data_IF_646836196431
#
_entry.id   IF_646836196431
#
_cell.length_a   1.000
_cell.length_b   1.000
_cell.length_c   1.000
_cell.angle_alpha   90.00
_cell.angle_beta   90.00
_cell.angle_gamma   90.00
#
_symmetry.space_group_name_H-M   'P 1'
#
loop_
_entity.id
_entity.type
_entity.pdbx_description
1 polymer ?
#
# COMPACT_ATOMS: atom_id res chain seq x y z
N UNK A 1 33.04 4.72 22.02
CA UNK A 1 33.19 5.87 21.85
C UNK A 1 31.77 6.45 20.43
N UNK A 2 31.01 7.49 20.80
CA UNK A 2 29.86 7.70 19.59
C UNK A 2 30.54 8.42 17.84
N UNK A 3 29.93 7.47 17.29
CA UNK A 3 30.32 8.12 15.79
C UNK A 3 30.27 9.21 15.46
N UNK A 4 31.33 9.89 15.39
CA UNK A 4 30.68 11.39 14.84
C UNK A 4 30.95 11.77 12.85
N UNK A 5 29.72 12.59 12.63
CA UNK A 5 29.41 12.65 11.24
C UNK A 5 29.18 14.29 10.97
N UNK A 6 29.24 14.42 10.02
CA UNK A 6 29.42 15.82 9.37
C UNK A 6 27.61 16.60 9.05
N UNK A 7 27.27 17.38 9.79
CA UNK A 7 25.82 18.34 9.47
C UNK A 7 25.51 18.54 8.26
N UNK A 8 24.73 17.74 7.48
CA UNK A 8 24.65 18.38 5.99
C UNK A 8 23.97 19.55 5.62
N UNK A 9 23.61 20.29 6.67
CA UNK A 9 23.25 21.88 6.69
C UNK A 9 24.17 22.71 6.92
N UNK A 10 25.15 22.62 7.97
CA UNK A 10 26.60 23.70 8.12
C UNK A 10 27.59 23.01 8.00
N UNK A 11 27.56 21.95 7.98
CA UNK A 11 29.25 21.12 7.77
C UNK A 11 30.06 21.16 8.94
N UNK A 12 29.27 21.33 10.32
CA UNK A 12 30.03 20.85 11.43
C UNK A 12 29.81 19.50 11.99
N UNK A 13 30.69 19.22 12.93
CA UNK A 13 30.37 17.78 13.84
C UNK A 13 29.71 17.54 14.51
N UNK A 14 28.60 16.53 14.32
CA UNK A 14 27.69 16.58 15.31
C UNK A 14 27.68 14.36 15.69
N UNK A 15 27.27 14.07 16.24
CA UNK A 15 26.75 12.87 17.16
C UNK A 15 26.51 12.21 16.32
N UNK A 16 25.96 10.84 14.96
CA UNK A 16 25.65 10.02 14.31
C UNK A 16 24.13 10.30 14.90
N UNK A 17 23.95 9.90 16.02
CA UNK A 17 22.39 9.68 16.53
C UNK A 17 21.80 10.81 17.01
N UNK A 18 22.32 11.83 17.38
CA UNK A 18 21.34 12.92 17.59
C UNK A 18 20.57 13.47 16.70
N UNK A 19 19.22 14.02 17.31
CA UNK A 19 18.26 14.26 16.07
C UNK A 19 18.34 15.94 15.96
N UNK A 20 19.34 16.09 16.38
CA UNK A 20 18.69 18.20 15.64
C UNK A 20 20.68 18.45 15.93
N UNK A 21 20.78 19.27 14.81
CA UNK A 21 22.26 19.60 15.13
C UNK A 21 22.32 20.74 16.32
N UNK A 22 23.31 20.65 16.99
CA UNK A 22 23.27 22.02 17.69
C UNK A 22 23.89 23.34 17.66
N UNK A 23 24.55 23.44 16.69
CA UNK A 23 25.28 24.89 15.97
C UNK A 23 24.14 25.50 15.17
N UNK A 24 23.27 24.89 14.46
CA UNK A 24 21.90 25.62 13.42
C UNK A 24 20.68 25.05 13.24
N UNK A 25 20.46 23.81 14.67
CA UNK A 25 19.27 23.73 14.61
C UNK A 25 18.18 22.58 13.79
N UNK A 26 19.27 22.52 12.47
CA UNK A 26 18.85 21.55 11.75
C UNK A 26 18.50 19.78 12.07
N UNK A 27 17.55 19.57 11.67
CA UNK A 27 17.06 18.08 11.53
C UNK A 27 18.04 17.19 11.22
N UNK A 28 18.49 16.51 11.87
CA UNK A 28 19.58 15.11 11.54
C UNK A 28 18.43 13.16 11.64
N UNK A 29 17.81 13.92 10.22
CA UNK A 29 17.03 12.55 10.02
C UNK A 29 17.92 11.16 9.47
N UNK A 30 18.07 10.22 10.05
CA UNK A 30 18.16 8.76 9.33
C UNK A 30 17.45 8.74 7.88
N UNK A 31 18.91 8.79 6.75
CA UNK A 31 18.57 8.65 5.59
C UNK A 31 17.39 7.58 5.47
N UNK A 32 16.70 7.57 4.45
CA UNK A 32 15.70 7.19 4.22
C UNK A 32 15.94 5.55 3.97
N UNK A 33 16.98 5.10 2.66
CA UNK A 33 17.70 3.98 2.61
C UNK A 33 17.72 2.84 3.90
N UNK A 34 17.88 3.80 4.76
CA UNK A 34 18.53 2.71 6.07
C UNK A 34 16.91 2.51 7.40
N UNK A 35 15.76 3.02 6.42
CA UNK A 35 14.67 2.76 6.97
C UNK A 35 14.01 1.56 6.70
N UNK A 36 13.60 -0.09 7.02
CA UNK A 36 13.43 -1.19 6.55
C UNK A 36 12.33 -1.32 5.65
N UNK A 37 11.38 -0.29 5.39
CA UNK A 37 10.61 -0.19 4.78
C UNK A 37 10.80 0.27 3.15
N UNK A 38 11.92 1.41 3.00
CA UNK A 38 12.74 1.51 2.08
C UNK A 38 13.61 0.41 1.40
N UNK A 39 14.09 -0.30 2.06
CA UNK A 39 14.89 -1.66 1.36
C UNK A 39 14.01 -2.29 0.63
N UNK A 40 12.60 -2.61 1.73
CA UNK A 40 11.32 -3.77 0.91
C UNK A 40 11.08 -3.23 -0.48
N UNK A 41 10.93 -1.84 -0.44
CA UNK A 41 10.09 -1.51 -1.65
C UNK A 41 11.18 -0.87 -2.71
N UNK A 42 12.63 -0.94 -2.57
CA UNK A 42 13.68 -1.00 -3.59
C UNK A 42 13.51 -2.43 -3.81
N UNK A 43 13.97 -3.34 -3.17
CA UNK A 43 13.63 -4.95 -3.58
C UNK A 43 12.57 -5.13 -4.79
N UNK A 44 11.00 -4.92 -4.20
CA UNK A 44 9.90 -4.87 -4.92
C UNK A 44 10.46 -4.27 -6.53
N UNK A 45 10.54 -3.33 -6.47
CA UNK A 45 10.91 -2.44 -7.83
C UNK A 45 12.09 -3.02 -8.80
N UNK A 46 13.00 -3.29 -8.01
CA UNK A 46 13.54 -4.19 -8.53
C UNK A 46 13.61 -5.72 -9.38
N UNK A 47 12.77 -6.05 -8.78
CA UNK A 47 12.37 -7.33 -9.25
C UNK A 47 11.06 -7.29 -10.12
N UNK A 48 10.35 -6.29 -10.41
CA UNK A 48 9.46 -5.73 -10.74
C UNK A 48 9.79 -4.95 -12.24
N UNK A 49 11.15 -4.54 -12.61
CA UNK A 49 11.35 -4.22 -13.33
C UNK A 49 12.20 -5.41 -14.38
N UNK A 50 12.13 -6.87 -14.24
CA UNK A 50 12.45 -7.84 -15.04
C UNK A 50 11.56 -8.21 -16.34
N UNK A 51 10.35 -7.37 -15.99
CA UNK A 51 9.58 -8.24 -16.59
C UNK A 51 8.43 -7.50 -17.56
N UNK A 52 9.28 -6.50 -18.45
CA UNK A 52 8.92 -5.39 -19.32
C UNK A 52 9.54 -5.27 -20.29
N UNK A 53 10.09 -6.69 -20.78
CA UNK A 53 10.35 -6.53 -22.51
C UNK A 53 9.07 -6.94 -23.34
N UNK A 54 8.47 -6.19 -24.26
CA UNK A 54 7.73 -6.11 -25.19
C UNK A 54 7.96 -4.98 -26.15
N UNK A 55 8.41 -5.37 -27.25
CA UNK A 55 8.45 -4.89 -28.18
C UNK A 55 7.51 -4.05 -28.97
N UNK A 56 8.11 -2.73 -29.41
CA UNK A 56 7.10 -2.19 -30.44
C UNK A 56 6.37 -2.05 -31.51
N UNK A 57 5.73 -2.41 -31.85
CA UNK A 57 4.72 -2.23 -33.19
C UNK A 57 3.80 -1.12 -32.59
N UNK A 58 3.94 0.01 -34.01
CA UNK A 58 3.40 1.16 -34.39
C UNK A 58 2.52 0.66 -35.48
N UNK A 59 0.87 0.93 -35.49
CA UNK A 59 -0.11 1.03 -36.20
C UNK A 59 -0.95 2.33 -36.21
N UNK A 60 -1.15 3.44 -36.88
CA UNK A 60 -1.87 3.99 -36.87
C UNK A 60 -3.23 3.54 -37.51
N UNK A 61 -4.44 4.24 -37.20
CA UNK A 61 -5.69 4.73 -38.15
C UNK A 61 -6.61 5.30 -37.33
N UNK A 62 -7.39 6.51 -38.09
CA UNK A 62 -8.70 7.19 -38.36
C UNK A 62 -9.29 7.26 -37.29
N UNK A 63 -9.70 8.75 -36.53
CA UNK A 63 -10.38 9.75 -36.33
C UNK A 63 -11.40 9.70 -37.37
N UNK A 64 -12.62 9.42 -36.98
CA UNK A 64 -14.36 9.50 -37.75
C UNK A 64 -14.90 10.63 -36.68
N UNK A 65 -14.99 12.10 -36.96
CA UNK A 65 -15.70 12.71 -36.53
C UNK A 65 -17.06 12.98 -37.40
N UNK A 66 -18.13 13.11 -36.91
CA UNK A 66 -19.10 13.82 -37.28
C UNK A 66 -20.30 14.57 -36.53
N UNK A 67 -20.06 15.54 -36.55
CA UNK A 67 -20.80 16.94 -36.55
C UNK A 67 -22.05 17.05 -37.27
N UNK A 68 -22.80 17.58 -36.70
CA UNK A 68 -24.08 18.47 -37.36
C UNK A 68 -25.65 18.28 -36.70
N UNK A 69 -25.94 19.37 -35.59
CA UNK A 69 -26.62 20.40 -35.82
C UNK A 69 -27.52 21.10 -35.16
N UNK A 70 -26.87 21.97 -34.80
CA UNK A 70 -27.80 23.76 -35.11
C UNK A 70 -29.21 23.71 -34.31
N UNK A 71 -29.43 24.44 -33.15
CA UNK A 71 -30.07 25.59 -33.30
C UNK A 71 -31.63 25.44 -32.57
N UNK A 72 -31.29 26.55 -31.53
CA UNK A 72 -32.13 27.58 -30.62
C UNK A 72 -33.91 27.00 -29.98
N UNK A 73 -33.87 27.51 -28.62
CA UNK A 73 -34.61 28.71 -27.93
C UNK A 73 -35.91 27.76 -27.48
N UNK A 74 -36.30 27.55 -26.07
CA UNK A 74 -37.26 28.83 -25.62
C UNK A 74 -37.22 28.57 -24.16
N UNK A 75 -37.06 29.67 -23.56
CA UNK A 75 -37.86 29.71 -22.20
C UNK A 75 -38.74 29.26 -21.40
N UNK A 76 -39.53 28.82 -20.62
CA UNK A 76 -40.56 28.97 -20.23
C UNK A 76 -40.52 28.97 -19.00
N UNK A 77 -40.69 29.28 -17.80
CA UNK A 77 -40.71 29.80 -16.13
C UNK A 77 -42.25 28.78 -15.61
N UNK A 78 -41.76 27.98 -14.95
CA UNK A 78 -42.82 27.63 -13.85
C UNK A 78 -42.78 27.07 -13.00
N UNK A 79 -42.86 27.72 -11.51
CA UNK A 79 -42.75 27.55 -10.59
C UNK A 79 -44.58 26.40 -10.07
N UNK A 80 -43.95 25.81 -9.63
CA UNK A 80 -45.02 25.43 -7.88
C UNK A 80 -44.65 24.34 -7.05
N UNK A 81 -44.63 24.83 -5.88
CA UNK A 81 -44.13 24.12 -4.75
C UNK A 81 -45.29 23.26 -4.13
N UNK A 82 -44.86 22.06 -4.12
CA UNK A 82 -45.43 21.06 -2.60
C UNK A 82 -44.90 20.28 -2.67
N UNK A 83 -43.74 19.50 -1.61
CA UNK A 83 -43.76 18.66 -0.65
C UNK A 83 -44.75 17.06 -0.89
N UNK A 84 -43.98 16.46 -0.62
CA UNK A 84 -43.54 15.59 0.60
C UNK A 84 -43.27 14.01 0.07
N UNK A 85 -41.98 13.56 1.03
CA UNK A 85 -41.46 12.60 1.74
C UNK A 85 -40.90 11.54 0.39
N UNK A 86 -39.40 11.58 0.76
CA UNK A 86 -38.63 10.60 0.12
C UNK A 86 -36.65 11.29 0.89
N UNK A 87 -37.00 10.22 2.09
CA UNK A 87 -35.25 10.18 2.88
C UNK A 87 -34.69 9.76 1.62
N UNK A 88 -33.92 10.47 0.94
CA UNK A 88 -32.81 10.12 0.28
C UNK A 88 -31.96 11.50 -0.32
N UNK A 89 -31.75 12.65 1.02
CA UNK A 89 -31.35 13.85 0.84
C UNK A 89 -29.66 13.55 1.37
N UNK A 90 -28.65 13.65 0.77
CA UNK A 90 -27.65 14.49 1.05
C UNK A 90 -26.04 13.76 0.23
N UNK A 91 -26.89 12.91 -1.00
CA UNK A 91 -25.63 12.45 -1.68
C UNK A 91 -25.31 13.30 -2.74
N UNK A 92 -26.87 14.09 -3.25
CA UNK A 92 -26.53 15.01 -4.92
C UNK A 92 -26.19 16.20 -4.61
N UNK A 93 -26.34 17.18 -3.39
CA UNK A 93 -25.98 18.52 -3.00
C UNK A 93 -24.15 18.41 -2.79
N UNK A 94 -23.53 17.63 -2.66
CA UNK A 94 -22.10 17.63 -2.35
C UNK A 94 -21.22 18.09 -3.66
N UNK A 95 -20.17 19.30 -3.62
CA UNK A 95 -19.91 19.83 -4.14
C UNK A 95 -18.50 18.42 -5.27
N UNK A 96 -18.90 18.96 -6.62
CA UNK A 96 -18.27 18.54 -7.78
C UNK A 96 -17.37 17.35 -7.56
N UNK A 97 -16.28 18.36 -6.88
CA UNK A 97 -15.50 17.84 -5.95
C UNK A 97 -15.11 16.60 -5.09
N UNK A 98 -15.80 16.28 -4.44
CA UNK A 98 -16.03 15.45 -3.60
C UNK A 98 -17.05 14.21 -3.79
N UNK A 99 -18.13 14.34 -4.78
CA UNK A 99 -18.64 13.11 -5.89
C UNK A 99 -17.85 12.41 -6.65
N UNK A 100 -16.72 13.30 -6.80
CA UNK A 100 -15.10 13.02 -7.80
C UNK A 100 -14.12 11.98 -7.09
N UNK A 101 -14.16 12.61 -5.23
CA UNK A 101 -13.29 11.88 -4.66
C UNK A 101 -13.73 10.71 -4.20
N UNK A 102 -15.21 10.48 -4.10
CA UNK A 102 -16.06 9.48 -3.44
C UNK A 102 -16.16 8.49 -4.68
N UNK A 103 -16.36 8.76 -6.71
CA UNK A 103 -16.03 7.40 -6.72
C UNK A 103 -14.72 7.10 -7.46
N UNK A 104 -13.57 7.66 -6.76
CA UNK A 104 -12.35 7.78 -7.27
C UNK A 104 -11.90 6.41 -5.93
N UNK A 105 -12.46 6.91 -4.73
CA UNK A 105 -12.06 5.99 -3.18
C UNK A 105 -13.22 4.85 -3.31
N UNK A 106 -14.26 4.30 -4.05
CA UNK A 106 -14.81 3.32 -4.52
C UNK A 106 -13.91 2.47 -4.64
N UNK A 107 -13.10 2.91 -6.14
CA UNK A 107 -12.30 1.92 -6.89
C UNK A 107 -10.94 1.59 -6.04
N UNK A 108 -10.32 2.43 -5.83
CA UNK A 108 -9.63 2.19 -4.50
C UNK A 108 -9.99 1.43 -3.30
N UNK A 109 -10.59 1.33 -2.69
CA UNK A 109 -11.50 0.53 -1.44
C UNK A 109 -11.71 -0.77 -1.93
N UNK A 110 -12.53 -0.78 -3.35
CA UNK A 110 -13.07 -2.04 -3.59
C UNK A 110 -12.16 -3.04 -4.89
N UNK A 111 -11.54 -1.92 -5.54
CA UNK A 111 -11.02 -2.95 -6.48
C UNK A 111 -9.28 -3.33 -5.86
N UNK A 112 -8.82 -2.02 -5.43
CA UNK A 112 -7.21 -2.10 -4.86
C UNK A 112 -7.19 -3.19 -3.25
N UNK A 113 -8.29 -2.94 -2.94
CA UNK A 113 -8.59 -3.36 -1.80
C UNK A 113 -7.85 -2.93 -0.64
N UNK A 114 -7.47 -1.24 -0.78
CA UNK A 114 -7.19 -0.50 0.57
C UNK A 114 -7.52 -0.65 1.69
N UNK A 115 -7.11 -0.21 2.52
CA UNK A 115 -7.46 0.10 4.23
C UNK A 115 -8.35 1.69 4.26
N UNK A 116 -9.11 2.22 4.99
CA UNK A 116 -9.07 3.43 5.60
C UNK A 116 -8.40 4.33 5.06
N UNK A 117 -7.68 4.15 6.32
CA UNK A 117 -5.78 5.18 6.43
C UNK A 117 -5.25 5.36 4.87
N UNK A 118 -5.04 4.02 4.18
CA UNK A 118 -4.44 4.18 2.92
C UNK A 118 -5.48 4.64 1.81
N UNK A 119 -6.44 4.18 1.91
CA UNK A 119 -7.25 5.31 0.81
C UNK A 119 -7.18 6.94 0.93
N UNK A 120 -7.49 7.33 2.71
CA UNK A 120 -7.60 8.76 2.94
C UNK A 120 -5.96 9.37 1.74
N UNK A 121 -5.09 8.49 2.03
CA UNK A 121 -3.44 9.05 1.73
C UNK A 121 -3.37 8.80 0.13
N UNK A 122 -3.43 7.99 -0.07
CA UNK A 122 -4.05 7.63 -1.81
C UNK A 122 -4.58 9.40 -2.31
N UNK A 123 -5.95 9.56 -2.19
CA UNK A 123 -6.59 10.38 -2.40
C UNK A 123 -5.86 11.63 -2.28
N UNK A 124 -5.45 12.04 -1.41
CA UNK A 124 -4.66 13.31 -0.83
C UNK A 124 -3.42 13.26 -1.49
N UNK A 125 -2.53 12.23 -1.61
CA UNK A 125 -1.24 12.23 -1.95
C UNK A 125 -1.27 13.05 -3.20
N UNK A 126 0.07 13.85 -3.10
CA UNK A 126 0.47 14.84 -4.28
C UNK A 126 0.83 13.66 -5.70
N UNK A 127 0.95 12.75 -5.30
CA UNK A 127 1.54 11.40 -6.08
C UNK A 127 0.35 10.85 -6.52
N UNK A 128 -0.92 10.82 -6.11
CA UNK A 128 -2.14 10.03 -6.29
C UNK A 128 -3.16 11.54 -6.87
N UNK A 129 -4.07 11.28 -6.71
CA UNK A 129 -5.58 12.14 -7.17
C UNK A 129 -5.25 14.08 -6.11
N UNK A 130 -4.75 14.20 -5.63
CA UNK A 130 -4.53 15.36 -4.86
C UNK A 130 -5.78 16.23 -4.45
N UNK A 131 -6.72 15.12 -4.05
CA UNK A 131 -8.13 15.67 -3.45
C UNK A 131 -7.63 16.53 -2.17
N UNK A 132 -8.78 18.06 -2.01
CA UNK A 132 -8.87 18.47 -0.96
C UNK A 132 -8.72 17.27 0.31
N UNK A 133 -8.01 17.92 1.30
CA UNK A 133 -8.38 16.93 2.85
C UNK A 133 -9.90 16.07 2.87
N UNK A 134 -10.90 17.62 3.42
CA UNK A 134 -12.17 17.60 3.12
C UNK A 134 -13.11 16.77 2.23
N UNK A 135 -12.31 17.20 0.73
CA UNK A 135 -13.39 16.06 0.15
C UNK A 135 -12.91 14.19 0.33
N UNK A 136 -11.56 14.51 0.58
CA UNK A 136 -10.68 12.88 0.82
C UNK A 136 -11.43 12.29 1.88
N UNK A 137 -11.77 12.91 2.97
CA UNK A 137 -12.44 12.65 4.42
C UNK A 137 -13.86 12.74 3.87
N UNK A 138 -14.49 13.51 3.09
CA UNK A 138 -15.93 13.00 2.90
C UNK A 138 -16.22 11.61 2.23
N UNK A 139 -14.92 11.49 1.02
CA UNK A 139 -15.10 10.15 0.56
C UNK A 139 -14.91 8.57 1.09
N UNK A 140 -14.09 8.83 1.71
CA UNK A 140 -13.80 7.46 3.25
C UNK A 140 -15.13 7.55 3.61
N UNK A 141 -15.58 8.48 4.52
CA UNK A 141 -16.79 8.52 5.56
C UNK A 141 -18.37 7.95 4.60
N UNK A 142 -18.22 8.42 3.18
CA UNK A 142 -19.22 7.67 2.53
C UNK A 142 -19.13 6.79 1.65
N UNK A 143 -17.87 6.26 1.13
CA UNK A 143 -17.28 4.74 0.21
C UNK A 143 -18.17 3.58 1.26
N UNK A 144 -18.72 2.80 1.13
CA UNK A 144 -19.07 1.74 1.50
C UNK A 144 -18.31 0.78 0.92
N UNK A 145 -17.74 0.37 1.21
CA UNK A 145 -17.06 -1.14 1.84
C UNK A 145 -16.12 -1.80 3.01
N UNK A 146 -16.26 -2.88 2.52
CA UNK A 146 -15.75 -4.20 3.55
C UNK A 146 -14.34 -4.15 3.85
N UNK A 147 -14.19 -3.57 4.93
CA UNK A 147 -12.69 -3.22 5.35
C UNK A 147 -11.96 -4.13 5.98
N UNK A 148 -13.09 -5.38 6.36
CA UNK A 148 -12.25 -6.55 6.68
C UNK A 148 -11.85 -7.67 5.30
N UNK A 149 -12.49 -7.64 4.85
CA UNK A 149 -12.73 -8.42 3.05
C UNK A 149 -11.63 -7.92 2.63
N UNK A 150 -11.47 -6.47 2.63
CA UNK A 150 -10.10 -5.82 2.05
C UNK A 150 -8.84 -6.33 2.69
N UNK A 151 -8.84 -6.28 4.11
CA UNK A 151 -7.66 -6.81 4.87
C UNK A 151 -7.32 -8.47 4.59
N UNK A 152 -8.69 -9.24 4.43
CA UNK A 152 -8.22 -10.13 3.78
C UNK A 152 -7.91 -10.33 2.39
N UNK A 153 -8.40 -10.13 1.48
CA UNK A 153 -7.98 -10.06 0.38
C UNK A 153 -6.08 -9.55 0.46
N UNK A 154 -5.89 -8.54 1.23
CA UNK A 154 -4.63 -8.01 1.02
C UNK A 154 -3.75 -8.82 1.94
N UNK A 155 -4.11 -10.04 2.35
CA UNK A 155 -3.99 -11.17 3.18
C UNK A 155 -3.64 -12.00 2.43
N UNK A 156 -4.22 -12.65 1.63
CA UNK A 156 -3.88 -13.75 0.56
C UNK A 156 -3.04 -13.32 -0.72
N UNK A 157 -3.41 -12.04 -0.99
CA UNK A 157 -2.33 -11.73 -1.92
C UNK A 157 -1.16 -11.57 -1.76
N UNK A 158 -0.40 -11.23 -0.51
CA UNK A 158 0.64 -11.53 0.22
C UNK A 158 1.05 -12.96 0.52
N UNK A 159 0.66 -13.39 1.51
CA UNK A 159 0.89 -14.70 1.28
C UNK A 159 1.33 -15.09 0.63
N UNK A 160 0.62 -15.48 -0.58
CA UNK A 160 0.82 -16.14 -2.11
C UNK A 160 1.81 -15.55 -2.76
N UNK A 161 1.84 -14.28 -2.76
CA UNK A 161 3.23 -13.37 -3.85
C UNK A 161 4.37 -13.28 -3.06
N UNK A 162 4.27 -12.94 -1.77
CA UNK A 162 5.75 -12.53 -0.65
C UNK A 162 5.77 -13.90 0.61
N UNK A 163 5.16 -14.52 0.25
CA UNK A 163 5.56 -15.72 0.76
C UNK A 163 5.30 -15.88 2.70
N UNK A 164 4.92 -14.54 3.04
CA UNK A 164 4.70 -14.48 4.08
C UNK A 164 4.44 -15.46 5.37
N UNK A 165 4.90 -15.32 6.62
CA UNK A 165 4.38 -16.39 7.46
C UNK A 165 3.10 -15.52 8.13
N UNK A 166 2.30 -15.93 9.57
CA UNK A 166 1.21 -15.11 9.82
C UNK A 166 1.59 -14.41 10.83
N UNK A 167 2.88 -14.20 11.34
CA UNK A 167 3.01 -13.07 11.81
C UNK A 167 3.83 -11.74 11.01
N UNK A 168 4.39 -12.03 10.28
CA UNK A 168 4.81 -11.20 9.21
C UNK A 168 3.18 -10.85 8.50
N UNK A 169 2.63 -11.35 8.17
CA UNK A 169 1.29 -10.99 7.21
C UNK A 169 0.55 -9.86 8.03
N UNK A 170 0.81 -9.95 9.45
CA UNK A 170 -0.16 -9.45 10.28
C UNK A 170 0.78 -7.88 10.68
N UNK A 171 2.09 -8.45 10.73
CA UNK A 171 2.93 -7.37 10.77
C UNK A 171 2.79 -5.76 9.39
N UNK A 172 2.76 -6.46 8.07
CA UNK A 172 2.80 -6.00 7.35
C UNK A 172 1.39 -5.36 7.12
N UNK A 173 0.13 -6.09 7.10
CA UNK A 173 -0.88 -5.38 6.94
C UNK A 173 -1.39 -3.65 8.29
N UNK A 174 -0.77 -4.45 9.15
CA UNK A 174 -0.77 -3.37 10.55
C UNK A 174 0.13 -2.09 10.15
N UNK A 175 1.38 -2.39 10.17
CA UNK A 175 3.10 -1.50 9.74
C UNK A 175 2.27 -0.08 9.35
N UNK A 176 2.76 1.11 9.86
CA UNK A 176 2.61 2.26 8.91
C UNK A 176 3.30 2.48 8.01
N UNK A 177 4.07 1.72 7.31
CA UNK A 177 4.89 1.86 5.88
C UNK A 177 4.20 0.53 5.13
N UNK A 178 2.91 0.15 5.82
CA UNK A 178 2.61 -1.19 4.62
C UNK A 178 1.02 -1.05 4.47
N UNK A 179 -0.05 -1.26 5.06
CA UNK A 179 -1.13 -1.48 4.79
C UNK A 179 -2.04 -0.30 5.43
N UNK A 180 -1.86 -0.61 6.87
CA UNK A 180 -2.38 0.56 7.71
C UNK A 180 -3.65 -0.15 7.91
N UNK A 181 -4.10 -0.64 7.81
CA UNK A 181 -5.33 -1.75 8.40
C UNK A 181 -5.56 -1.47 9.98
N UNK A 182 -6.70 -1.77 10.56
CA UNK A 182 -6.98 -1.78 12.18
C UNK A 182 -6.30 -2.79 12.86
N UNK A 183 -5.81 -3.22 13.88
CA UNK A 183 -5.15 -4.53 14.98
C UNK A 183 -6.28 -5.62 14.25
N UNK A 184 -7.79 -5.38 14.40
CA UNK A 184 -8.94 -5.84 14.24
C UNK A 184 -9.70 -6.61 12.66
N UNK A 185 -9.17 -5.57 11.46
CA UNK A 185 -9.56 -5.96 10.55
C UNK A 185 -8.32 -6.72 10.06
N UNK A 186 -6.42 -6.63 10.65
CA UNK A 186 -5.65 -7.53 10.28
C UNK A 186 -5.82 -8.72 10.92
N UNK A 187 -6.36 -8.73 11.98
CA UNK A 187 -6.24 -10.02 12.59
C UNK A 187 -7.59 -11.04 12.31
N UNK A 188 -8.94 -10.42 11.65
CA UNK A 188 -9.78 -10.89 10.96
C UNK A 188 -9.64 -11.61 9.53
N UNK A 189 -8.38 -10.63 9.03
CA UNK A 189 -7.62 -11.28 7.96
C UNK A 189 -6.58 -12.19 8.24
N UNK A 190 -5.84 -12.37 9.12
CA UNK A 190 -4.88 -13.50 9.67
C UNK A 190 -5.92 -14.59 10.25
N UNK A 191 -7.19 -14.31 10.55
CA UNK A 191 -7.74 -15.95 11.21
C UNK A 191 -8.81 -16.40 9.86
N UNK A 192 -8.95 -15.55 8.92
CA UNK A 192 -9.71 -16.12 7.52
C UNK A 192 -8.46 -16.45 6.02
N UNK A 193 -7.69 -16.27 6.46
CA UNK A 193 -6.72 -16.13 5.28
C UNK A 193 -5.96 -17.61 4.87
N UNK A 194 -6.43 -18.35 3.97
CA UNK A 194 -5.92 -19.68 3.84
C UNK A 194 -5.04 -20.48 3.08
N UNK A 195 -3.49 -20.48 3.59
CA UNK A 195 -2.46 -20.19 2.91
C UNK A 195 -1.80 -21.67 3.21
N UNK A 196 -0.93 -22.17 2.38
CA UNK A 196 -0.04 -23.15 2.85
C UNK A 196 1.07 -22.57 3.78
N UNK A 197 1.34 -22.46 5.03
CA UNK A 197 2.33 -21.49 5.78
C UNK A 197 3.81 -22.54 5.48
N UNK A 198 3.84 -23.62 5.31
CA UNK A 198 4.92 -24.70 5.02
C UNK A 198 5.37 -24.63 3.81
N UNK A 199 4.90 -24.04 3.18
CA UNK A 199 4.89 -24.03 1.72
C UNK A 199 5.45 -22.29 1.46
N UNK A 200 4.70 -21.71 2.20
CA UNK A 200 5.83 -20.18 2.16
C UNK A 200 7.09 -20.37 2.83
N UNK A 201 7.26 -21.14 3.64
CA UNK A 201 8.32 -21.02 4.53
C UNK A 201 9.57 -21.80 4.01
N UNK A 202 9.27 -22.70 2.91
CA UNK A 202 10.10 -23.57 1.85
C UNK A 202 10.61 -22.34 0.87
N UNK A 203 9.48 -21.86 0.45
CA UNK A 203 9.32 -20.87 -0.74
C UNK A 203 10.61 -19.44 -0.11
N UNK A 204 10.66 -18.90 0.61
CA UNK A 204 11.77 -17.86 1.49
C UNK A 204 12.42 -18.70 1.87
N UNK A 205 12.64 -20.01 1.97
CA UNK A 205 14.25 -20.87 2.78
C UNK A 205 14.85 -21.08 1.08
N UNK A 206 14.19 -20.84 0.03
CA UNK A 206 14.74 -21.67 -1.25
C UNK A 206 15.01 -20.46 -1.82
N UNK A 207 14.57 -18.71 -1.57
CA UNK A 207 15.32 -17.61 -2.26
C UNK A 207 16.14 -17.17 -1.31
N UNK A 208 16.69 -17.23 0.13
CA UNK A 208 17.33 -17.34 1.05
C UNK A 208 18.95 -18.43 0.71
N UNK A 209 18.45 -19.60 0.18
CA UNK A 209 19.67 -20.38 -0.14
C UNK A 209 20.26 -20.00 -1.22
N UNK A 210 19.63 -19.42 -2.69
CA UNK A 210 20.23 -19.44 -3.88
C UNK A 210 20.02 -18.40 -4.04
N UNK A 211 19.51 -17.18 -3.76
CA UNK A 211 19.63 -15.70 -4.59
C UNK A 211 20.97 -15.12 -2.97
N UNK A 212 21.05 -15.74 -1.84
CA UNK A 212 21.93 -15.15 -0.73
C UNK A 212 23.00 -15.93 -0.23
N UNK A 213 23.00 -17.17 -0.90
CA UNK A 213 24.10 -18.14 -0.81
C UNK A 213 24.19 -18.78 0.52
N UNK A 214 23.10 -18.24 1.21
CA UNK A 214 22.91 -18.62 3.07
C UNK A 214 22.86 -20.26 3.18
N UNK A 215 23.78 -20.58 3.96
CA UNK A 215 23.97 -22.04 4.62
C UNK A 215 22.41 -22.62 4.85
N UNK A 216 22.31 -23.91 5.60
CA UNK A 216 20.86 -24.23 5.80
C UNK A 216 20.74 -23.60 7.43
N UNK A 217 21.64 -23.55 7.99
CA UNK A 217 21.45 -23.43 9.78
C UNK A 217 20.72 -21.81 9.49
N UNK A 218 22.02 -21.05 8.53
CA UNK A 218 21.54 -19.78 8.68
C UNK A 218 20.20 -19.12 7.94
N UNK A 219 19.85 -20.17 7.13
CA UNK A 219 18.06 -19.73 6.72
C UNK A 219 17.21 -20.52 7.77
N UNK A 220 17.51 -21.22 8.55
CA UNK A 220 16.77 -21.68 9.66
C UNK A 220 16.73 -21.08 10.43
N UNK A 221 17.60 -19.85 11.11
CA UNK A 221 17.33 -18.94 11.95
C UNK A 221 17.45 -17.64 11.44
N UNK A 222 16.91 -17.52 10.30
CA UNK A 222 16.27 -16.01 9.67
C UNK A 222 14.69 -16.40 9.85
N UNK A 223 14.60 -17.65 9.41
CA UNK A 223 12.93 -17.62 8.81
C UNK A 223 12.42 -17.90 10.23
N UNK A 224 13.12 -18.30 11.42
CA UNK A 224 12.55 -18.03 12.78
C UNK A 224 12.59 -16.69 13.75
N UNK A 225 13.77 -15.98 13.41
CA UNK A 225 14.11 -14.82 13.51
C UNK A 225 13.31 -13.67 13.95
N UNK A 226 12.99 -13.30 15.29
CA UNK A 226 12.21 -11.78 15.46
C UNK A 226 12.34 -10.64 14.80
N UNK A 227 13.86 -11.01 13.68
CA UNK A 227 14.23 -9.66 12.96
C UNK A 227 13.84 -9.90 11.76
N UNK A 228 13.46 -11.05 11.14
CA UNK A 228 13.47 -11.81 10.00
C UNK A 228 12.06 -11.87 9.57
N UNK A 229 11.59 -13.55 9.47
CA UNK A 229 10.72 -13.85 8.89
C UNK A 229 9.61 -14.49 9.45
N UNK A 230 9.91 -14.30 10.78
CA UNK A 230 8.53 -15.17 12.33
C UNK A 230 7.91 -16.23 11.87
N UNK A 231 8.59 -17.26 10.98
CA UNK A 231 7.85 -18.80 10.78
C UNK A 231 7.76 -19.37 12.40
N UNK A 232 6.84 -20.55 12.42
CA UNK A 232 6.74 -21.14 13.26
C UNK A 232 8.17 -21.96 13.73
N UNK A 233 8.75 -22.67 14.20
CA UNK A 233 9.90 -23.39 14.41
C UNK A 233 9.77 -24.85 13.76
N UNK A 234 7.82 -25.30 13.62
CA UNK A 234 8.21 -26.74 12.47
C UNK A 234 8.48 -25.74 11.09
N UNK A 235 7.33 -24.86 11.03
CA UNK A 235 7.20 -24.25 9.75
C UNK A 235 8.75 -24.56 8.70
N UNK A 236 10.01 -23.65 9.99
CA UNK A 236 11.05 -23.40 9.49
C UNK A 236 11.65 -24.76 9.20
N UNK A 237 11.57 -25.98 10.56
CA UNK A 237 12.11 -27.09 10.18
C UNK A 237 11.70 -27.43 9.18
N UNK A 238 10.24 -27.86 8.51
CA UNK A 238 9.37 -28.60 7.39
C UNK A 238 10.26 -27.55 5.96
N UNK A 239 11.16 -26.60 6.04
CA UNK A 239 11.53 -25.69 5.02
C UNK A 239 13.02 -26.25 5.08
N UNK A 240 13.50 -26.06 6.20
CA UNK A 240 15.12 -27.25 5.63
C UNK A 240 15.11 -28.58 5.40
N UNK A 241 13.90 -29.45 5.85
CA UNK A 241 14.27 -30.62 5.40
C UNK A 241 13.47 -31.29 4.17
N UNK A 242 13.19 -29.73 3.43
CA UNK A 242 12.83 -29.64 2.14
C UNK A 242 13.27 -28.76 0.84
N UNK A 243 14.67 -28.85 1.91
CA UNK A 243 15.51 -27.79 0.77
C UNK A 243 16.33 -28.66 0.58
N UNK A 244 16.94 -28.79 -0.67
CA UNK A 244 17.70 -29.14 -1.85
C UNK A 244 19.20 -28.44 -1.34
N UNK A 245 20.20 -29.59 -1.29
CA UNK A 245 21.79 -29.43 -1.40
C UNK A 245 22.37 -28.18 -2.22
#
# INVERSE_FOLDING_TARGET
>A
MPKMIQCKTCGKEIVKNAKTCPSCGAKNKKPIYKRWWFIVTVLIVIIGAASSGGNKNKQDVATSDTTNSSISNTKDTSETHNNQDATNDTKDNAPKEYQSALKKADSYANIMNLSKKGLYQQLTSDAGEKFTEEAAQYAVDNVKADWKNNALKKADSYANTMNLSKKGLYQQLTSDAGEKFTEEEAQYAIDNVKADWKKNALAKAKTYQNEMNMSKSAVHDQLVSDAGEKFTEEEAQYAINNLEN
#
